data_IF_251992425242
#
_entry.id   IF_251992425242
#
_cell.length_a   1.000
_cell.length_b   1.000
_cell.length_c   1.000
_cell.angle_alpha   90.00
_cell.angle_beta   90.00
_cell.angle_gamma   90.00
#
_symmetry.space_group_name_H-M   'P 1'
#
loop_
_entity.id
_entity.type
_entity.pdbx_description
1 polymer ?
#
# COMPACT_ATOMS: atom_id res chain seq x y z
N UNK A 1 5.13 -8.37 -9.53
CA UNK A 1 5.05 -6.84 -9.98
C UNK A 1 4.11 -6.03 -9.80
N UNK A 2 4.30 -5.36 -8.35
CA UNK A 2 3.48 -4.47 -7.95
C UNK A 2 3.47 -2.67 -8.52
N UNK A 3 4.47 -2.56 -8.96
CA UNK A 3 4.86 -1.48 -9.81
C UNK A 3 3.26 -0.19 -10.29
N UNK A 4 2.39 -1.13 -11.03
CA UNK A 4 1.36 -0.58 -11.73
C UNK A 4 0.24 -0.69 -10.60
N UNK A 5 0.19 -1.62 -9.43
CA UNK A 5 -0.74 -0.73 -8.37
C UNK A 5 -0.52 0.48 -8.06
N UNK A 6 0.89 0.44 -7.05
CA UNK A 6 1.39 1.77 -6.92
C UNK A 6 1.48 2.78 -7.38
N UNK A 7 1.32 2.90 -8.76
CA UNK A 7 1.45 4.15 -9.86
C UNK A 7 0.12 4.51 -9.68
N UNK A 8 -0.61 3.60 -9.85
CA UNK A 8 -2.18 3.81 -9.65
C UNK A 8 -2.63 4.25 -8.20
N UNK A 9 -2.31 3.87 -7.70
CA UNK A 9 -2.55 4.64 -6.45
C UNK A 9 -2.35 5.88 -6.13
N UNK A 10 -0.95 6.29 -6.35
CA UNK A 10 -0.14 7.11 -6.40
C UNK A 10 -1.28 8.53 -7.37
N UNK A 11 -1.46 8.20 -8.31
CA UNK A 11 -2.26 9.05 -9.47
C UNK A 11 -3.39 9.50 -8.69
N UNK A 12 -4.08 8.52 -8.46
CA UNK A 12 -5.59 8.45 -7.38
C UNK A 12 -5.19 9.03 -6.38
N UNK A 13 -4.07 8.84 -5.64
CA UNK A 13 -4.67 9.10 -4.23
C UNK A 13 -4.31 11.17 -4.44
N UNK A 14 -3.75 11.53 -5.35
CA UNK A 14 -3.51 13.40 -5.70
C UNK A 14 -4.91 13.52 -6.57
N UNK A 15 -5.75 12.80 -7.21
CA UNK A 15 -7.04 13.37 -7.64
C UNK A 15 -8.38 13.10 -6.68
N UNK A 16 -8.38 12.05 -5.71
CA UNK A 16 -9.20 12.12 -4.72
C UNK A 16 -9.01 12.51 -3.28
N UNK A 17 -7.64 12.74 -3.14
CA UNK A 17 -7.64 13.51 -1.67
C UNK A 17 -8.05 14.71 -1.50
N UNK A 18 -8.35 14.94 -0.33
CA UNK A 18 -9.51 15.88 0.21
C UNK A 18 -8.71 16.66 1.12
N UNK A 19 -8.03 17.99 1.05
CA UNK A 19 -6.54 18.19 2.01
C UNK A 19 -7.82 19.20 3.09
N UNK A 20 -7.22 18.49 4.14
CA UNK A 20 -8.01 18.61 5.63
C UNK A 20 -9.60 18.33 6.17
N UNK A 21 -9.71 17.19 5.28
CA UNK A 21 -11.25 16.79 5.44
C UNK A 21 -11.79 16.58 6.62
N UNK A 22 -10.89 16.06 7.58
CA UNK A 22 -10.88 15.84 9.38
C UNK A 22 -11.37 16.95 9.77
N UNK A 23 -10.98 18.47 9.85
CA UNK A 23 -11.28 19.66 9.90
C UNK A 23 -12.74 20.22 9.45
N UNK A 24 -13.36 19.58 8.10
CA UNK A 24 -14.65 20.25 7.36
C UNK A 24 -15.63 19.90 8.57
N UNK A 25 -16.52 21.22 9.08
CA UNK A 25 -17.76 20.46 9.80
C UNK A 25 -18.67 19.61 8.99
N UNK A 26 -19.06 18.77 9.58
CA UNK A 26 -20.33 17.96 8.93
C UNK A 26 -21.57 18.87 8.31
N UNK A 27 -22.02 19.41 8.66
CA UNK A 27 -22.93 20.71 8.22
C UNK A 27 -22.72 21.50 7.08
N UNK A 28 -21.56 21.44 6.42
CA UNK A 28 -20.69 22.17 5.73
C UNK A 28 -20.09 21.17 4.07
N UNK A 29 -20.42 19.96 4.87
CA UNK A 29 -19.36 18.92 3.81
C UNK A 29 -20.33 18.69 2.37
N UNK A 30 -20.11 19.08 0.93
CA UNK A 30 -20.40 19.00 -0.05
C UNK A 30 -20.46 17.38 -0.16
N UNK A 31 -21.42 17.22 -1.07
CA UNK A 31 -21.24 15.31 -1.75
C UNK A 31 -20.29 15.08 -2.48
N UNK A 32 -19.64 16.14 -2.91
CA UNK A 32 -18.30 15.91 -3.78
C UNK A 32 -16.87 16.09 -3.15
N UNK A 33 -16.91 16.08 -1.94
CA UNK A 33 -15.56 15.95 -1.04
C UNK A 33 -16.19 14.87 -0.31
N UNK A 34 -17.18 14.30 0.03
CA UNK A 34 -17.80 13.57 0.63
C UNK A 34 -17.67 11.73 0.12
N UNK A 35 -17.53 12.13 -1.31
CA UNK A 35 -17.38 11.13 -1.97
C UNK A 35 -16.11 11.02 -3.19
N UNK A 36 -15.82 11.54 -3.37
CA UNK A 36 -13.97 12.23 -3.42
C UNK A 36 -12.93 11.29 -1.99
N UNK A 37 -13.23 11.85 -0.97
CA UNK A 37 -12.42 11.03 0.43
C UNK A 37 -12.96 9.82 0.68
N UNK A 38 -14.16 9.05 0.08
CA UNK A 38 -14.57 7.93 0.03
C UNK A 38 -13.53 7.53 -0.86
N UNK A 39 -13.54 7.65 -2.21
CA UNK A 39 -12.97 6.93 -3.32
C UNK A 39 -11.74 7.05 -2.95
N UNK A 40 -10.71 7.81 -2.28
CA UNK A 40 -9.36 8.19 -1.77
C UNK A 40 -9.25 6.83 -0.81
N UNK A 41 -10.27 6.78 0.19
CA UNK A 41 -9.97 5.51 1.50
C UNK A 41 -10.39 4.07 0.74
N UNK A 42 -10.96 4.25 -0.06
CA UNK A 42 -11.31 2.65 -1.01
C UNK A 42 -9.96 2.31 -1.59
N UNK A 43 -9.00 3.51 -2.62
CA UNK A 43 -8.07 3.12 -3.53
C UNK A 43 -6.66 3.28 -2.50
N UNK A 44 -7.06 3.63 -1.22
CA UNK A 44 -5.82 3.07 0.22
C UNK A 44 -5.76 2.18 0.54
N UNK A 45 -6.71 1.72 0.75
CA UNK A 45 -7.16 -0.02 1.40
C UNK A 45 -6.47 -0.85 0.69
N UNK A 46 -7.48 -0.56 -0.84
CA UNK A 46 -7.01 -1.60 -2.16
C UNK A 46 -4.89 -1.60 -2.34
N UNK A 47 -4.79 -0.08 -1.95
CA UNK A 47 -2.95 -0.33 -2.00
C UNK A 47 -2.15 -0.87 -1.00
N UNK A 48 -2.85 -0.86 0.20
CA UNK A 48 -2.24 -1.43 1.75
C UNK A 48 -2.39 -3.04 1.67
N UNK A 49 -3.47 -3.93 0.71
CA UNK A 49 -3.60 -4.50 0.68
C UNK A 49 -3.01 -4.69 -0.25
N UNK A 50 -2.34 -4.84 -1.17
CA UNK A 50 -1.66 -4.94 -2.15
C UNK A 50 -0.20 -4.84 -2.33
N UNK A 51 -0.03 -4.29 -1.09
CA UNK A 51 1.58 -4.25 -0.37
C UNK A 51 0.87 -5.31 0.52
N UNK A 52 0.78 -5.25 1.45
CA UNK A 52 0.37 -6.72 2.05
C UNK A 52 0.66 -7.98 1.65
N UNK A 53 0.29 -8.31 0.44
CA UNK A 53 0.05 -9.14 -0.33
C UNK A 53 1.63 -9.44 -1.37
N UNK A 54 2.33 -8.13 -1.56
CA UNK A 54 3.75 -8.02 -2.16
C UNK A 54 4.55 -8.61 -1.13
N UNK A 55 4.14 -8.29 0.10
CA UNK A 55 5.24 -8.29 1.27
C UNK A 55 5.26 -10.16 1.60
N UNK A 56 3.85 -10.65 1.35
CA UNK A 56 3.47 -11.84 1.25
C UNK A 56 3.97 -12.83 0.20
N UNK A 57 4.33 -12.19 -0.98
CA UNK A 57 4.90 -13.11 -2.04
C UNK A 57 6.31 -13.03 -2.21
N UNK A 58 7.01 -11.99 -1.48
CA UNK A 58 8.20 -11.59 -2.25
C UNK A 58 8.41 -12.76 -1.51
N UNK A 59 10.16 -13.12 -1.84
CA UNK A 59 10.66 -14.17 -1.62
C UNK A 59 11.85 -14.06 -0.87
N UNK A 60 12.57 -12.36 -1.19
CA UNK A 60 13.43 -12.17 -0.99
C UNK A 60 14.03 -11.90 0.29
N UNK A 61 12.65 -11.62 1.51
CA UNK A 61 13.02 -11.23 2.50
C UNK A 61 13.85 -11.64 3.55
N UNK A 62 14.38 -10.99 4.28
CA UNK A 62 15.60 -11.48 5.37
C UNK A 62 15.05 -12.38 6.93
N UNK A 63 13.76 -12.69 6.79
CA UNK A 63 12.87 -13.72 7.60
C UNK A 63 12.37 -14.74 7.23
N UNK A 64 12.31 -15.03 5.86
CA UNK A 64 11.50 -16.00 4.89
C UNK A 64 12.83 -17.00 5.57
N UNK A 65 12.47 -18.36 5.74
CA UNK A 65 13.18 -19.57 5.58
C UNK A 65 13.83 -20.19 4.59
N UNK A 66 13.16 -19.33 3.16
CA UNK A 66 13.90 -19.96 2.17
C UNK A 66 15.19 -19.08 1.40
N UNK A 67 14.80 -17.95 2.00
CA UNK A 67 16.04 -16.94 1.24
C UNK A 67 17.10 -16.56 2.66
N UNK A 68 17.27 -17.19 3.78
CA UNK A 68 17.99 -17.17 4.89
C UNK A 68 18.90 -18.82 4.18
N UNK A 69 18.02 -19.78 4.42
CA UNK A 69 18.83 -20.75 3.45
C UNK A 69 19.31 -20.87 2.35
N UNK A 70 19.39 -20.11 1.20
CA UNK A 70 19.62 -19.53 0.00
C UNK A 70 20.89 -18.41 0.70
N UNK A 71 21.21 -17.70 1.50
CA UNK A 71 22.16 -16.66 1.92
C UNK A 71 23.05 -17.30 2.93
N UNK A 72 22.52 -18.13 3.48
CA UNK A 72 23.46 -19.45 4.27
C UNK A 72 24.28 -19.64 3.93
N UNK A 73 23.58 -20.81 2.68
CA UNK A 73 24.44 -21.21 1.69
C UNK A 73 25.27 -20.75 0.46
N UNK A 74 25.16 -19.62 0.36
CA UNK A 74 26.04 -18.73 0.10
C UNK A 74 27.14 -18.09 0.71
N UNK A 75 27.00 -17.73 1.90
CA UNK A 75 27.81 -17.14 2.85
C UNK A 75 28.49 -18.18 3.47
N UNK A 76 28.38 -19.69 2.92
CA UNK A 76 29.21 -21.05 3.78
C UNK A 76 28.81 -21.17 4.94
N UNK A 77 28.05 -20.63 5.62
CA UNK A 77 27.23 -20.97 7.12
C UNK A 77 26.22 -22.16 6.96
N UNK A 78 25.99 -23.15 6.36
CA UNK A 78 25.53 -24.03 6.53
C UNK A 78 26.03 -24.76 8.50
N UNK A 79 25.20 -25.38 8.88
CA UNK A 79 25.61 -26.01 9.87
C UNK A 79 26.51 -27.39 9.51
#
# INVERSE_FOLDING_TARGET
MYLGPAFLFAAFASLFYVPGFLDIPLGLLTSRQFISELLFSVFALISLAALARSIELDPVWPWRPGFRRAVNALLGRTP
#
